data_IF_830432905517
#
_entry.id   IF_830432905517
#
_cell.length_a   1.000
_cell.length_b   1.000
_cell.length_c   1.000
_cell.angle_alpha   90.00
_cell.angle_beta   90.00
_cell.angle_gamma   90.00
#
_symmetry.space_group_name_H-M   'P 1'
#
loop_
_entity.id
_entity.type
_entity.pdbx_description
1 polymer ?
#
# COMPACT_ATOMS: atom_id res chain seq x y z
N UNK A 1 8.47 -7.64 5.90
CA UNK A 1 8.47 -8.69 5.25
C UNK A 1 8.43 -10.07 5.97
N UNK A 2 9.31 -9.84 7.00
CA UNK A 2 9.38 -11.13 7.81
C UNK A 2 8.47 -12.32 8.44
N UNK A 3 7.34 -11.36 8.28
CA UNK A 3 5.93 -11.93 8.00
C UNK A 3 5.32 -12.90 7.23
N UNK A 4 5.58 -13.05 5.49
CA UNK A 4 5.32 -14.03 5.14
C UNK A 4 7.01 -14.59 4.40
N UNK A 5 8.01 -14.38 5.07
CA UNK A 5 9.08 -14.69 5.00
C UNK A 5 9.68 -15.73 5.84
N UNK A 6 9.31 -16.97 6.03
CA UNK A 6 9.69 -17.92 7.02
C UNK A 6 10.94 -18.07 7.21
N UNK A 7 11.67 -18.55 6.19
CA UNK A 7 12.91 -18.93 5.96
C UNK A 7 13.89 -18.01 5.24
N UNK A 8 15.53 -18.38 5.92
CA UNK A 8 16.42 -17.49 5.72
C UNK A 8 16.56 -16.98 4.22
N UNK A 9 16.29 -18.06 3.36
CA UNK A 9 16.22 -17.67 1.67
C UNK A 9 15.11 -16.61 1.46
N UNK A 10 13.93 -16.84 1.65
CA UNK A 10 12.94 -15.77 1.07
C UNK A 10 13.47 -14.65 2.11
N UNK A 11 13.80 -14.29 3.49
CA UNK A 11 14.68 -13.35 4.14
C UNK A 11 15.35 -12.46 2.91
N UNK A 12 16.28 -13.41 2.45
CA UNK A 12 17.42 -12.62 1.89
C UNK A 12 16.72 -12.19 0.16
N UNK A 13 15.46 -12.74 -0.05
CA UNK A 13 15.16 -12.91 -1.61
C UNK A 13 14.25 -11.07 -1.22
N UNK A 14 13.44 -11.14 -0.16
CA UNK A 14 12.53 -10.13 0.19
C UNK A 14 13.76 -8.79 0.33
N UNK A 15 14.71 -8.98 1.30
CA UNK A 15 15.77 -7.81 1.28
C UNK A 15 16.20 -7.51 0.38
N UNK A 16 16.44 -7.89 -0.71
CA UNK A 16 16.67 -8.18 -2.40
C UNK A 16 15.87 -6.95 -2.66
N UNK A 17 14.78 -7.44 -2.62
CA UNK A 17 13.50 -6.95 -4.02
C UNK A 17 13.15 -5.58 -2.84
N UNK A 18 13.28 -5.46 -1.37
CA UNK A 18 12.76 -4.07 -0.75
C UNK A 18 14.02 -2.98 -1.13
N UNK A 19 14.88 -3.25 -1.41
CA UNK A 19 16.07 -2.22 -2.19
C UNK A 19 15.63 -2.07 -3.74
N UNK A 20 15.32 -2.58 -4.61
CA UNK A 20 15.01 -2.19 -5.87
C UNK A 20 13.86 -1.71 -5.77
N UNK A 21 12.85 -2.07 -4.90
CA UNK A 21 11.34 -1.26 -4.71
C UNK A 21 11.77 -0.20 -4.36
N UNK A 22 12.64 0.27 -2.99
CA UNK A 22 12.91 1.70 -2.62
C UNK A 22 13.75 2.21 -3.51
N UNK A 23 14.27 2.01 -4.42
CA UNK A 23 14.91 2.90 -5.28
C UNK A 23 13.75 3.31 -6.49
N UNK A 24 12.82 2.20 -6.89
CA UNK A 24 11.83 2.32 -7.96
C UNK A 24 10.76 3.36 -7.07
N UNK A 25 10.36 3.57 -6.06
CA UNK A 25 9.74 4.63 -5.42
C UNK A 25 10.45 5.89 -5.10
N UNK A 26 11.71 5.68 -4.92
CA UNK A 26 12.38 7.14 -4.92
C UNK A 26 12.03 7.73 -5.61
N UNK A 27 12.57 7.21 -7.27
CA UNK A 27 12.67 7.55 -8.34
C UNK A 27 11.31 8.03 -8.54
N UNK A 28 10.12 7.52 -8.73
CA UNK A 28 8.68 7.95 -8.88
C UNK A 28 8.59 9.38 -8.46
N UNK A 29 9.03 9.37 -6.65
CA UNK A 29 8.90 10.13 -6.16
C UNK A 29 9.29 11.73 -6.18
N UNK A 30 10.46 11.24 -6.64
CA UNK A 30 11.29 12.53 -6.98
C UNK A 30 10.70 13.33 -8.50
N UNK A 31 10.77 12.64 -9.49
CA UNK A 31 9.83 13.21 -10.62
C UNK A 31 8.62 13.87 -10.18
N UNK A 32 7.63 13.28 -9.52
CA UNK A 32 6.49 13.71 -9.01
C UNK A 32 6.52 15.10 -8.21
N UNK A 33 7.70 15.23 -7.45
CA UNK A 33 7.92 16.43 -6.40
C UNK A 33 8.69 17.27 -7.37
N UNK A 34 9.35 17.34 -8.20
CA UNK A 34 9.94 17.87 -9.63
C UNK A 34 8.42 18.99 -10.38
N UNK A 35 7.80 18.11 -10.89
CA UNK A 35 6.68 18.92 -11.62
C UNK A 35 6.18 19.43 -10.55
N UNK A 36 5.59 19.00 -9.25
CA UNK A 36 5.20 20.08 -8.08
C UNK A 36 5.59 21.20 -8.36
N UNK A 37 7.19 21.25 -7.54
CA UNK A 37 7.51 22.55 -7.63
C UNK A 37 7.82 23.24 -8.67
N UNK A 38 8.00 22.56 -9.99
CA UNK A 38 8.20 23.60 -11.00
C UNK A 38 6.98 23.84 -12.15
N UNK A 39 6.16 22.95 -12.05
CA UNK A 39 4.79 22.94 -13.01
C UNK A 39 3.17 22.80 -12.08
N UNK A 40 3.56 23.83 -11.66
CA UNK A 40 2.11 24.18 -10.69
C UNK A 40 0.89 23.95 -11.52
N UNK A 41 0.79 24.17 -12.80
CA UNK A 41 -0.42 24.12 -13.82
C UNK A 41 -0.55 22.57 -14.23
N UNK A 42 0.22 21.91 -13.98
CA UNK A 42 -0.10 20.48 -14.14
C UNK A 42 -1.22 19.49 -13.07
N UNK A 43 -0.94 20.36 -11.70
CA UNK A 43 -1.73 19.82 -10.64
C UNK A 43 -3.18 19.27 -10.59
N UNK A 44 -4.01 20.14 -11.27
CA UNK A 44 -5.21 19.53 -11.30
C UNK A 44 -5.45 18.46 -12.28
N UNK A 45 -4.52 18.37 -13.63
CA UNK A 45 -4.69 16.98 -14.39
C UNK A 45 -3.96 16.06 -13.30
N UNK A 46 -2.80 16.15 -12.73
CA UNK A 46 -2.33 15.14 -11.88
C UNK A 46 -3.54 14.73 -11.01
N UNK A 47 -4.23 15.50 -9.96
CA UNK A 47 -5.24 15.48 -8.95
C UNK A 47 -5.94 14.69 -10.60
N UNK A 48 -6.50 14.86 -11.22
CA UNK A 48 -8.14 13.68 -11.85
C UNK A 48 -7.29 12.30 -12.11
N UNK A 49 -5.97 12.33 -12.72
CA UNK A 49 -5.72 11.05 -13.15
C UNK A 49 -5.38 10.25 -11.58
N UNK A 50 -5.01 10.78 -10.39
CA UNK A 50 -5.41 10.37 -8.90
C UNK A 50 -6.28 9.64 -9.05
N UNK A 51 -7.45 10.58 -8.85
CA UNK A 51 -8.93 10.46 -8.52
C UNK A 51 -9.12 9.15 -9.60
N UNK A 52 -9.09 9.11 -10.48
CA UNK A 52 -9.59 8.05 -11.51
C UNK A 52 -9.11 6.73 -11.02
N UNK A 53 -7.69 7.03 -10.91
CA UNK A 53 -6.70 5.59 -10.19
C UNK A 53 -6.88 5.16 -8.54
N UNK A 54 -7.57 5.87 -8.22
CA UNK A 54 -7.86 5.81 -6.70
C UNK A 54 -8.91 4.89 -6.60
N UNK A 55 -10.23 5.32 -7.25
CA UNK A 55 -11.35 5.11 -7.77
C UNK A 55 -11.73 3.44 -8.24
N UNK A 56 -10.23 3.03 -9.30
CA UNK A 56 -10.04 1.84 -9.12
C UNK A 56 -9.93 0.84 -8.39
N UNK A 57 -9.39 1.37 -7.23
CA UNK A 57 -8.32 0.80 -6.48
C UNK A 57 -9.52 0.38 -5.00
N UNK A 58 -9.95 -1.30 -5.52
CA UNK A 58 -10.81 -2.01 -5.08
C UNK A 58 -10.14 -2.61 -3.33
N UNK A 59 -8.97 -2.70 -3.79
CA UNK A 59 -7.82 -3.73 -2.48
C UNK A 59 -6.85 -3.25 -3.30
N UNK A 60 -6.10 -3.77 -2.78
CA UNK A 60 -4.27 -2.73 -2.78
C UNK A 60 -3.82 -4.50 -3.65
N UNK A 61 -4.78 -5.37 -3.61
CA UNK A 61 -4.39 -7.29 -4.21
C UNK A 61 -5.83 -7.24 -4.91
N UNK A 62 -5.43 -7.92 -6.07
CA UNK A 62 -6.31 -9.36 -7.24
C UNK A 62 -6.63 -10.42 -6.17
N UNK A 63 -8.09 -10.78 -6.25
CA UNK A 63 -8.80 -11.83 -5.41
C UNK A 63 -7.48 -13.16 -4.96
N UNK A 64 -7.03 -13.36 -6.30
CA UNK A 64 -6.36 -14.79 -6.22
C UNK A 64 -5.07 -14.22 -5.10
N UNK A 65 -4.48 -13.23 -5.54
CA UNK A 65 -3.41 -12.26 -4.55
C UNK A 65 -4.00 -12.10 -3.22
N UNK A 66 -5.04 -11.82 -3.26
CA UNK A 66 -5.31 -11.19 -1.62
C UNK A 66 -5.37 -13.17 -0.49
N UNK A 67 -5.81 -14.23 -1.17
CA UNK A 67 -6.76 -15.32 -0.21
C UNK A 67 -4.91 -16.15 -0.43
N UNK A 68 -3.94 -15.73 -0.91
CA UNK A 68 -2.84 -16.06 -1.02
C UNK A 68 -1.99 -15.46 0.11
N UNK A 69 -1.99 -14.31 0.31
CA UNK A 69 -1.40 -13.78 1.06
C UNK A 69 -1.97 -14.02 2.43
N UNK A 70 -3.43 -13.95 2.64
CA UNK A 70 -4.05 -14.39 3.83
C UNK A 70 -3.60 -15.70 4.33
N UNK A 71 -3.86 -16.67 3.38
CA UNK A 71 -2.70 -17.81 3.53
C UNK A 71 -1.54 -18.49 4.37
N UNK A 72 -0.74 -17.36 3.98
CA UNK A 72 0.88 -17.29 4.02
C UNK A 72 1.00 -16.55 5.36
N UNK A 73 0.32 -15.29 5.31
CA UNK A 73 0.18 -14.50 6.51
C UNK A 73 -0.35 -15.18 7.74
N UNK A 74 -1.47 -16.21 8.03
CA UNK A 74 -2.01 -16.91 8.67
C UNK A 74 -1.56 -18.17 8.92
N UNK A 75 0.02 -18.38 8.26
CA UNK A 75 0.96 -19.71 8.01
C UNK A 75 0.17 -21.32 8.10
N UNK A 76 -0.93 -20.98 7.26
CA UNK A 76 -1.85 -21.97 7.16
C UNK A 76 -3.12 -21.88 6.59
N UNK A 77 -4.11 -22.96 6.65
CA UNK A 77 -5.55 -22.85 5.81
C UNK A 77 -6.75 -23.86 7.14
N UNK A 78 -6.04 -23.62 8.17
CA UNK A 78 -6.77 -23.88 9.41
C UNK A 78 -7.95 -22.49 9.91
N UNK A 79 -9.35 -22.77 10.27
CA UNK A 79 -10.03 -21.51 10.59
C UNK A 79 -9.41 -20.60 11.32
N UNK A 80 -8.23 -20.84 12.41
CA UNK A 80 -7.52 -20.43 13.19
C UNK A 80 -6.27 -19.45 12.35
N UNK A 81 -5.91 -20.27 11.40
CA UNK A 81 -4.86 -19.81 10.53
C UNK A 81 -5.25 -18.83 9.56
N UNK A 82 -6.52 -18.97 8.69
CA UNK A 82 -7.28 -18.40 8.25
C UNK A 82 -7.57 -16.48 8.89
N UNK A 83 -8.12 -17.01 10.36
CA UNK A 83 -8.47 -15.60 10.74
C UNK A 83 -7.63 -14.38 10.96
N UNK A 84 -6.51 -15.15 11.66
CA UNK A 84 -4.85 -13.95 11.61
C UNK A 84 -4.30 -13.89 10.07
N UNK A 85 -4.35 -14.70 9.40
CA UNK A 85 -4.30 -13.95 7.88
C UNK A 85 -4.88 -12.54 7.54
N UNK A 86 -6.19 -12.95 7.88
CA UNK A 86 -7.30 -12.39 7.48
C UNK A 86 -6.57 -10.22 8.20
N UNK A 87 -6.78 -10.52 9.55
CA UNK A 87 -6.28 -9.05 10.84
C UNK A 87 -4.68 -8.79 10.22
N UNK A 88 -3.49 -9.64 9.65
CA UNK A 88 -3.05 -9.30 9.36
C UNK A 88 -2.31 -8.46 8.05
N UNK A 89 -3.19 -9.43 6.79
CA UNK A 89 -3.12 -8.21 5.78
C UNK A 89 -4.01 -7.29 6.02
N UNK A 90 -5.37 -7.32 6.79
CA UNK A 90 -5.61 -6.08 6.61
C UNK A 90 -5.06 -4.88 7.06
N UNK A 91 -4.48 -5.77 8.45
CA UNK A 91 -3.02 -3.90 8.74
C UNK A 91 -1.97 -3.95 8.32
N UNK A 92 -1.78 -4.79 7.19
CA UNK A 92 -0.46 -4.30 6.34
C UNK A 92 -1.15 -3.76 5.15
N UNK A 93 -2.20 -3.87 4.74
CA UNK A 93 -3.04 -3.05 3.69
C UNK A 93 -3.53 -1.57 3.94
N UNK A 94 -3.69 -1.56 5.77
CA UNK A 94 -3.60 -0.28 5.91
C UNK A 94 -2.37 0.73 6.19
N UNK A 95 -1.35 0.03 6.57
CA UNK A 95 -0.51 0.66 6.57
C UNK A 95 0.45 1.19 5.10
N UNK A 96 -0.09 0.83 3.79
CA UNK A 96 0.27 0.79 2.67
C UNK A 96 -0.66 1.82 2.19
N UNK A 97 -1.76 2.12 2.72
CA UNK A 97 -2.65 3.53 2.11
C UNK A 97 -1.74 4.77 3.20
N UNK A 98 -1.83 4.37 4.30
CA UNK A 98 -0.95 5.66 5.43
C UNK A 98 0.03 5.75 4.58
N UNK A 99 1.11 5.20 4.41
CA UNK A 99 2.38 5.30 3.44
C UNK A 99 1.73 6.04 2.47
N UNK A 100 1.33 5.15 1.33
CA UNK A 100 0.37 6.25 0.02
C UNK A 100 0.65 7.96 -0.11
N UNK A 101 -0.04 8.31 1.43
CA UNK A 101 -0.56 9.57 2.13
C UNK A 101 0.68 10.57 2.59
N UNK A 102 1.83 9.31 3.10
CA UNK A 102 2.96 10.38 3.49
C UNK A 102 3.89 10.56 2.60
N UNK A 103 4.01 10.01 1.47
CA UNK A 103 4.30 9.93 -0.17
C UNK A 103 3.83 11.27 -0.94
N UNK A 104 2.61 10.73 -0.68
CA UNK A 104 1.66 12.04 -1.64
C UNK A 104 2.03 13.81 -0.82
N UNK A 105 2.27 13.22 0.16
CA UNK A 105 2.61 14.95 1.21
C UNK A 105 4.10 15.27 0.82
N UNK A 106 4.70 14.20 0.46
CA UNK A 106 6.45 14.59 0.27
C UNK A 106 6.60 15.03 -0.83
N UNK A 107 5.61 14.46 -1.62
CA UNK A 107 5.78 15.03 -3.72
C UNK A 107 5.08 16.44 -4.15
N UNK A 108 4.73 16.76 -1.99
CA UNK A 108 3.92 18.13 -2.47
C UNK A 108 2.20 18.31 -2.71
N UNK A 109 1.62 17.18 -2.60
CA UNK A 109 0.35 16.69 -2.67
C UNK A 109 -0.15 16.60 -1.21
N UNK A 110 0.11 17.40 -0.58
CA UNK A 110 -0.65 17.05 0.97
C UNK A 110 -2.31 16.93 0.94
N UNK A 111 -3.10 17.79 -0.22
CA UNK A 111 -4.67 17.10 -0.13
C UNK A 111 -5.21 16.30 -0.57
N UNK A 112 -4.00 14.79 -0.96
CA UNK A 112 -4.47 13.68 -1.50
C UNK A 112 -5.10 12.85 -0.40
N UNK A 113 -4.94 12.78 1.00
CA UNK A 113 -5.51 11.95 2.48
C UNK A 113 -7.24 12.51 2.12
N UNK A 114 -7.73 13.98 1.84
CA UNK A 114 -8.64 14.43 2.07
C UNK A 114 -9.10 13.74 1.07
N UNK A 115 -8.94 14.09 0.07
CA UNK A 115 -9.89 13.88 -1.13
C UNK A 115 -9.98 12.35 -2.06
N UNK A 116 -9.06 11.42 -1.63
CA UNK A 116 -8.89 10.33 -1.96
C UNK A 116 -9.82 9.46 -0.95
N UNK A 117 -10.77 7.92 -1.67
CA UNK A 117 -11.48 7.31 -1.13
C UNK A 117 -10.90 5.89 0.01
N UNK A 118 -9.57 6.02 -0.51
CA UNK A 118 -8.70 5.19 0.65
C UNK A 118 -8.69 5.32 1.43
N UNK A 119 -9.00 6.73 2.14
CA UNK A 119 -9.07 7.00 3.66
C UNK A 119 -9.84 5.90 4.58
N UNK A 120 -11.24 5.97 4.05
CA UNK A 120 -12.30 5.49 4.62
C UNK A 120 -11.88 3.82 4.56
N UNK A 121 -11.15 3.29 3.35
CA UNK A 121 -10.81 1.88 2.99
C UNK A 121 -9.87 1.76 4.36
N UNK A 122 -8.73 2.55 4.67
CA UNK A 122 -7.62 2.76 5.82
C UNK A 122 -8.38 2.16 7.31
N UNK A 123 -9.26 2.74 7.42
CA UNK A 123 -10.33 3.03 8.42
C UNK A 123 -10.67 1.80 8.94
N UNK A 124 -11.57 1.33 7.68
CA UNK A 124 -11.98 -0.07 7.53
C UNK A 124 -10.55 -1.34 8.16
N UNK A 125 -9.70 -1.20 7.41
CA UNK A 125 -8.72 -2.05 6.85
C UNK A 125 -8.10 -1.94 8.38
N UNK A 126 -7.85 -0.72 9.12
CA UNK A 126 -7.48 -0.94 10.94
C UNK A 126 -8.09 -1.36 11.70
N UNK A 127 -9.97 -1.02 11.40
CA UNK A 127 -10.87 -1.06 12.21
C UNK A 127 -10.94 -2.75 12.54
N UNK A 128 -10.94 -3.70 11.56
CA UNK A 128 -11.00 -4.84 10.90
C UNK A 128 -10.11 -5.79 11.92
N UNK A 129 -8.84 -5.08 12.67
CA UNK A 129 -7.42 -5.67 13.23
C UNK A 129 -8.02 -5.87 14.77
N UNK A 130 -9.15 -4.70 15.09
CA UNK A 130 -9.07 -4.19 16.82
C UNK A 130 -10.05 -5.11 17.16
N UNK A 131 -10.86 -6.06 16.71
CA UNK A 131 -12.44 -6.69 16.64
C UNK A 131 -12.15 -8.12 16.70
#
# INVERSE_FOLDING_TARGET
SEFISPTPVEQRMFQLVMQDEARHVSYGLQHLKYLMDNCPEIRPQLNSFLDEAERHLTGLFNPDQLESMIVLGGKGTSPDCIRRGIEVVGAFQGKQIEEYFHRAERAGLPERRDRSPLKELRERMIAGVAA
#
